data_IF_431017486390
#
_entry.id   IF_431017486390
#
_cell.length_a   1.000
_cell.length_b   1.000
_cell.length_c   1.000
_cell.angle_alpha   90.00
_cell.angle_beta   90.00
_cell.angle_gamma   90.00
#
_symmetry.space_group_name_H-M   'P 1'
#
loop_
_entity.id
_entity.type
_entity.pdbx_description
1 polymer ?
#
# COMPACT_ATOMS: atom_id res chain seq x y z
N UNK A 1 5.20 4.42 -3.06
CA UNK A 1 4.61 4.02 -1.90
C UNK A 1 5.40 3.89 -0.54
N UNK A 2 5.51 4.46 0.26
CA UNK A 2 5.94 4.51 1.80
C UNK A 2 4.67 3.86 2.71
N UNK A 3 5.19 3.10 3.71
CA UNK A 3 4.57 2.58 4.43
C UNK A 3 5.22 3.08 5.80
N UNK A 4 4.58 4.12 6.88
CA UNK A 4 5.14 4.54 7.98
C UNK A 4 4.14 4.06 9.52
N UNK A 5 4.93 3.76 9.91
CA UNK A 5 4.91 3.59 12.05
C UNK A 5 5.36 4.41 12.16
N UNK A 6 4.30 5.77 13.70
CA UNK A 6 5.44 6.43 14.06
C UNK A 6 6.27 7.32 13.55
N UNK A 7 5.52 7.82 12.13
CA UNK A 7 6.34 9.28 11.56
C UNK A 7 8.01 8.22 11.05
N UNK A 8 8.42 7.24 10.86
CA UNK A 8 9.72 6.25 10.49
C UNK A 8 8.86 5.66 9.12
N UNK A 9 9.56 5.41 8.27
CA UNK A 9 9.11 4.64 6.67
C UNK A 9 9.82 2.78 7.04
N UNK A 10 8.80 1.90 7.66
CA UNK A 10 8.78 1.02 7.39
C UNK A 10 9.34 0.14 6.63
N UNK A 11 8.82 0.35 5.13
CA UNK A 11 9.38 0.18 4.00
C UNK A 11 8.52 0.77 2.93
N UNK A 12 9.83 1.23 1.89
CA UNK A 12 9.29 1.70 0.40
C UNK A 12 9.71 0.97 -0.45
N UNK A 13 8.09 1.21 -1.39
CA UNK A 13 8.01 0.37 -2.36
C UNK A 13 8.25 1.03 -3.79
N UNK A 14 8.75 1.01 -4.71
CA UNK A 14 9.18 1.45 -5.90
C UNK A 14 8.06 1.87 -6.83
N UNK A 15 7.10 2.42 -7.86
CA UNK A 15 6.21 2.51 -8.61
C UNK A 15 6.77 1.58 -9.84
N UNK A 16 7.70 1.78 -10.20
CA UNK A 16 8.26 1.03 -11.06
C UNK A 16 8.22 -0.89 -10.63
N UNK A 17 8.13 -1.32 -9.79
CA UNK A 17 7.93 -2.60 -9.40
C UNK A 17 6.23 -3.13 -8.99
N UNK A 18 5.58 -1.90 -9.59
CA UNK A 18 3.89 -2.35 -9.11
C UNK A 18 3.85 -3.04 -10.56
N UNK A 19 3.37 -3.63 -10.49
CA UNK A 19 2.21 -4.22 -11.89
C UNK A 19 0.97 -3.81 -11.53
N UNK A 20 0.16 -3.69 -10.71
CA UNK A 20 -1.05 -3.24 -10.26
C UNK A 20 -1.73 -2.83 -9.26
N UNK A 21 -2.13 -2.01 -8.69
CA UNK A 21 -2.72 -1.62 -8.02
C UNK A 21 -4.29 -1.53 -7.89
N UNK A 22 -5.13 -1.85 -6.56
CA UNK A 22 -6.18 -2.16 -6.68
C UNK A 22 -6.79 -1.67 -5.56
N UNK A 23 -7.88 -0.99 -5.25
CA UNK A 23 -8.66 -0.49 -4.06
C UNK A 23 -9.43 -0.49 -3.80
N UNK A 24 -10.58 -1.08 -2.52
CA UNK A 24 -11.90 -0.83 -2.18
C UNK A 24 -11.98 -0.42 -0.80
N UNK A 25 -13.25 -0.57 -0.49
CA UNK A 25 -13.39 0.44 0.66
C UNK A 25 -12.39 -0.32 1.73
N UNK A 26 -12.54 -1.50 1.84
CA UNK A 26 -11.86 -1.92 2.90
C UNK A 26 -10.61 -2.33 2.80
N UNK A 27 -9.73 -2.56 1.48
CA UNK A 27 -8.62 -3.01 1.21
C UNK A 27 -7.60 -2.28 0.23
N UNK A 28 -6.18 -2.03 0.09
CA UNK A 28 -5.40 -1.93 -0.98
C UNK A 28 -5.16 -3.25 -1.61
N UNK A 29 -4.78 -3.88 -2.52
CA UNK A 29 -4.17 -4.59 -3.34
C UNK A 29 -3.48 -4.36 -4.16
N UNK A 30 -2.17 -4.79 -4.35
CA UNK A 30 -0.66 -4.34 -4.91
C UNK A 30 -0.31 -5.53 -5.13
N UNK A 31 0.15 -5.67 -6.91
CA UNK A 31 0.51 -7.38 -7.30
C UNK A 31 2.23 -6.67 -7.79
N UNK A 32 2.72 -7.33 -7.90
CA UNK A 32 4.15 -7.55 -8.67
C UNK A 32 4.59 -8.51 -9.55
N UNK A 33 5.02 -8.34 -10.76
CA UNK A 33 5.50 -9.38 -10.89
C UNK A 33 6.90 -10.17 -10.46
N UNK A 34 6.59 -11.21 -10.90
CA UNK A 34 8.12 -12.28 -10.22
C UNK A 34 9.47 -11.58 -11.33
N UNK A 35 10.25 -11.28 -10.45
CA UNK A 35 11.90 -10.88 -10.71
C UNK A 35 12.89 -12.23 -10.49
N UNK A 36 13.12 -12.79 -12.06
CA UNK A 36 13.94 -14.30 -12.29
C UNK A 36 15.39 -13.86 -11.14
N UNK A 37 15.43 -12.75 -11.18
CA UNK A 37 16.79 -12.47 -11.06
C UNK A 37 17.23 -12.29 -8.84
N UNK A 38 15.90 -12.52 -8.52
CA UNK A 38 16.03 -12.07 -7.03
C UNK A 38 15.40 -13.72 -6.29
N UNK A 39 15.96 -13.88 -5.14
CA UNK A 39 16.17 -15.12 -4.30
C UNK A 39 14.78 -15.25 -3.57
N UNK A 40 13.90 -14.13 -3.24
CA UNK A 40 12.66 -13.99 -2.85
C UNK A 40 12.28 -12.63 -3.54
N UNK A 41 10.53 -13.67 -4.12
CA UNK A 41 10.11 -12.48 -4.81
C UNK A 41 8.59 -12.22 -4.16
N UNK A 42 8.50 -10.87 -3.87
CA UNK A 42 7.25 -10.34 -3.39
C UNK A 42 6.18 -10.40 -4.77
N UNK A 43 5.03 -11.65 -4.02
CA UNK A 43 3.54 -11.14 -5.11
C UNK A 43 2.93 -10.70 -5.17
N UNK A 44 2.58 -10.43 -4.12
CA UNK A 44 1.26 -9.48 -3.45
C UNK A 44 1.62 -8.80 -2.23
N UNK A 45 1.25 -7.57 -2.10
CA UNK A 45 0.66 -7.11 -0.89
C UNK A 45 -0.65 -6.36 -0.39
N UNK A 46 -1.22 -6.83 0.77
CA UNK A 46 -2.76 -6.56 0.82
C UNK A 46 -2.79 -5.53 2.16
N UNK A 47 -3.56 -4.36 1.52
CA UNK A 47 -3.59 -3.54 3.36
C UNK A 47 -4.55 -3.55 3.89
N UNK A 48 -5.55 -3.45 4.43
CA UNK A 48 -6.77 -3.45 5.58
C UNK A 48 -6.58 -1.97 5.50
N UNK A 49 -7.67 -1.37 4.91
CA UNK A 49 -8.58 0.01 4.59
C UNK A 49 -9.49 0.54 6.11
N UNK A 50 -9.26 0.89 7.17
CA UNK A 50 -10.08 0.61 7.88
C UNK A 50 -11.11 1.40 7.71
N UNK A 51 -12.50 1.24 7.57
CA UNK A 51 -13.62 1.81 7.58
C UNK A 51 -14.28 2.25 9.06
N UNK A 52 -13.88 3.15 9.68
CA UNK A 52 -14.86 3.41 10.88
C UNK A 52 -15.75 4.92 10.41
N UNK A 53 -17.38 4.22 10.83
CA UNK A 53 -18.38 5.42 10.59
C UNK A 53 -18.16 6.16 11.68
N UNK A 54 -17.89 5.73 13.06
CA UNK A 54 -17.72 7.11 13.83
C UNK A 54 -16.30 8.00 13.97
N UNK A 55 -15.05 7.45 13.34
CA UNK A 55 -13.92 8.01 13.48
C UNK A 55 -13.71 8.89 11.97
N UNK A 56 -14.82 9.03 10.88
CA UNK A 56 -14.84 9.71 10.00
C UNK A 56 -13.85 11.04 9.63
N UNK A 57 -13.47 11.29 11.18
CA UNK A 57 -12.47 12.68 11.82
C UNK A 57 -11.50 12.18 12.28
N UNK A 58 -10.95 11.35 12.25
CA UNK A 58 -9.73 10.98 13.19
C UNK A 58 -9.04 10.54 11.63
N UNK A 59 -8.37 11.90 10.73
CA UNK A 59 -7.58 11.82 9.54
C UNK A 59 -6.48 10.50 9.82
N UNK A 60 -6.89 8.74 10.21
CA UNK A 60 -5.98 8.02 8.95
C UNK A 60 -6.80 8.30 7.73
N UNK A 61 -5.82 9.56 6.92
CA UNK A 61 -5.81 10.48 5.94
C UNK A 61 -5.37 8.63 4.86
N UNK A 62 -6.28 8.19 3.92
CA UNK A 62 -6.18 6.95 2.96
C UNK A 62 -5.54 7.60 1.90
N UNK A 63 -5.46 9.28 1.84
CA UNK A 63 -4.59 9.97 0.77
C UNK A 63 -3.26 9.87 1.15
N UNK A 64 -2.81 10.01 2.71
CA UNK A 64 -1.61 9.75 3.20
C UNK A 64 -1.04 8.08 2.76
N UNK A 65 -1.81 6.95 3.31
CA UNK A 65 -1.91 5.66 2.73
C UNK A 65 -1.01 5.36 1.38
N UNK A 66 -1.52 5.71 0.45
CA UNK A 66 -1.21 5.86 -0.98
C UNK A 66 -1.30 6.85 -1.89
N UNK A 67 -0.51 8.13 -1.45
CA UNK A 67 -0.12 9.04 -2.03
C UNK A 67 1.06 8.70 -3.23
N UNK A 68 0.09 9.14 -4.67
CA UNK A 68 0.69 8.77 -5.51
C UNK A 68 1.05 7.13 -6.71
N UNK A 69 -0.68 6.37 -6.97
CA UNK A 69 -0.77 5.67 -7.94
C UNK A 69 -1.67 6.80 -9.11
N UNK A 70 -1.31 7.64 -9.37
CA UNK A 70 -1.25 8.42 -10.85
C UNK A 70 -0.92 9.50 -11.15
#
# INVERSE_FOLDING_TARGET
MIFEIDEQPVFIVSITSVTRCDVNDTEAVIEFDSNEDDAVQLSEMRFFIPNDPDNANEDVDIHDVILFAF
#
